data_IF_670719826619
#
_entry.id   IF_670719826619
#
_cell.length_a   1.000
_cell.length_b   1.000
_cell.length_c   1.000
_cell.angle_alpha   90.00
_cell.angle_beta   90.00
_cell.angle_gamma   90.00
#
_symmetry.space_group_name_H-M   'P 1'
#
loop_
_entity.id
_entity.type
_entity.pdbx_description
1 polymer ?
#
# COMPACT_ATOMS: atom_id res chain seq x y z
N UNK A 1 -6.62 -10.80 -5.64
CA UNK A 1 -5.48 -11.30 -4.54
C UNK A 1 -6.18 -11.41 -3.42
N UNK A 2 -6.25 -9.86 -2.47
CA UNK A 2 -6.32 -9.98 -1.36
C UNK A 2 -7.70 -10.70 -0.81
N UNK A 3 -8.81 -10.99 -1.39
CA UNK A 3 -10.23 -11.55 -1.14
C UNK A 3 -10.08 -13.10 -1.10
N UNK A 4 -8.68 -13.39 -2.83
CA UNK A 4 -8.89 -15.18 -2.50
C UNK A 4 -8.09 -15.11 -1.04
N UNK A 5 -6.81 -14.85 -0.67
CA UNK A 5 -6.27 -15.09 0.06
C UNK A 5 -6.77 -14.47 1.91
N UNK A 6 -7.84 -14.35 2.24
CA UNK A 6 -9.04 -13.94 2.87
C UNK A 6 -9.20 -15.11 2.96
N UNK A 7 -9.99 -15.61 1.98
CA UNK A 7 -10.99 -16.96 1.83
C UNK A 7 -9.95 -17.98 1.84
N UNK A 8 -8.83 -18.08 2.75
CA UNK A 8 -8.00 -19.59 2.29
C UNK A 8 -7.64 -20.41 1.71
N UNK A 9 -7.60 -19.64 0.53
CA UNK A 9 -7.20 -20.23 -1.09
C UNK A 9 -5.97 -20.31 -1.34
N UNK A 10 -5.15 -19.53 -0.77
CA UNK A 10 -3.57 -19.85 -0.90
C UNK A 10 -2.54 -18.61 0.17
N UNK A 11 -1.76 -18.33 -0.22
CA UNK A 11 -0.35 -17.26 0.23
C UNK A 11 -0.63 -15.92 -0.55
N UNK A 12 -0.65 -14.38 -0.11
CA UNK A 12 -0.99 -13.54 -1.13
C UNK A 12 0.51 -12.85 -0.69
N UNK A 13 1.03 -12.07 -1.38
CA UNK A 13 1.95 -10.94 -0.95
C UNK A 13 1.03 -9.98 -1.63
N UNK A 14 0.74 -8.85 -0.53
CA UNK A 14 0.11 -7.75 -0.28
C UNK A 14 0.41 -6.58 0.55
N UNK A 15 0.40 -5.44 0.14
CA UNK A 15 0.78 -4.35 0.66
C UNK A 15 0.00 -3.93 2.15
N UNK A 16 0.47 -3.99 3.35
CA UNK A 16 0.61 -4.25 4.49
C UNK A 16 -1.27 -3.43 5.03
N UNK A 17 -1.30 -2.05 4.26
CA UNK A 17 -2.72 -1.35 4.33
C UNK A 17 -3.40 -2.25 4.19
N UNK A 18 -3.72 -2.76 3.27
CA UNK A 18 -5.29 -4.02 2.83
C UNK A 18 -5.26 -5.01 4.14
N UNK A 19 -3.97 -5.71 4.45
CA UNK A 19 -3.42 -6.59 5.21
C UNK A 19 -4.48 -6.45 7.15
N UNK A 20 -4.06 -5.20 7.42
CA UNK A 20 -4.35 -4.33 8.86
C UNK A 20 -5.49 -5.21 9.38
N UNK A 21 -6.99 -4.84 8.94
CA UNK A 21 -7.97 -5.53 9.36
C UNK A 21 -7.91 -6.99 9.56
N UNK A 22 -7.32 -7.48 8.27
CA UNK A 22 -7.43 -9.27 8.30
C UNK A 22 -6.48 -9.52 9.54
N UNK A 23 -5.40 -9.39 9.77
CA UNK A 23 -4.45 -9.82 10.42
C UNK A 23 -5.29 -9.20 11.75
N UNK A 24 -6.13 -8.52 12.47
CA UNK A 24 -6.52 -7.69 13.51
C UNK A 24 -7.44 -8.88 14.16
N UNK A 25 -8.45 -9.52 12.99
CA UNK A 25 -9.55 -10.39 13.08
C UNK A 25 -9.28 -11.32 13.08
N UNK A 26 -7.58 -11.84 12.62
CA UNK A 26 -7.55 -13.26 12.30
C UNK A 26 -7.53 -14.03 11.21
N UNK A 27 -8.44 -13.05 9.95
CA UNK A 27 -8.49 -13.85 9.05
C UNK A 27 -7.73 -13.75 7.58
N UNK A 28 -6.36 -13.12 8.31
CA UNK A 28 -5.29 -13.59 7.69
C UNK A 28 -3.82 -13.59 8.69
N UNK A 29 -2.83 -14.50 7.99
CA UNK A 29 -2.11 -14.43 9.12
C UNK A 29 -0.63 -14.28 8.31
N UNK A 30 0.37 -14.27 9.13
CA UNK A 30 1.80 -13.10 8.23
C UNK A 30 1.96 -14.77 8.40
N UNK A 31 2.77 -15.08 7.24
CA UNK A 31 3.46 -16.65 6.95
C UNK A 31 4.73 -16.05 6.66
N UNK A 32 6.22 -17.09 6.84
CA UNK A 32 7.02 -17.25 6.56
C UNK A 32 8.09 -15.64 7.07
N UNK A 33 8.17 -15.10 8.18
CA UNK A 33 8.04 -14.18 8.73
C UNK A 33 9.61 -14.07 8.99
N UNK A 34 10.67 -14.87 8.25
CA UNK A 34 12.20 -14.66 8.17
C UNK A 34 12.26 -14.16 6.77
N UNK A 35 11.05 -14.10 6.27
CA UNK A 35 11.27 -13.45 4.64
C UNK A 35 10.89 -12.58 4.26
N UNK A 36 11.96 -11.71 3.32
CA UNK A 36 11.88 -10.42 2.90
C UNK A 36 11.28 -10.09 1.65
N UNK A 37 10.17 -9.88 1.43
CA UNK A 37 9.96 -8.89 -0.08
C UNK A 37 10.20 -7.89 -0.18
N UNK A 38 10.59 -8.06 -1.60
CA UNK A 38 11.42 -6.83 -2.08
C UNK A 38 10.53 -5.61 -2.00
N UNK A 39 11.27 -4.36 -1.98
CA UNK A 39 10.75 -3.36 -1.42
C UNK A 39 9.25 -3.17 -2.44
N UNK A 40 8.27 -2.35 -1.84
CA UNK A 40 7.14 -1.97 -2.39
C UNK A 40 7.12 -1.25 -3.55
N UNK A 41 6.43 -1.02 -4.67
CA UNK A 41 6.71 -0.48 -5.66
C UNK A 41 6.05 0.77 -5.55
N UNK A 42 6.78 1.69 -5.79
CA UNK A 42 6.51 3.28 -5.62
C UNK A 42 4.76 3.27 -6.31
N UNK A 43 4.52 4.54 -5.53
CA UNK A 43 2.91 5.11 -5.43
C UNK A 43 3.28 6.66 -6.70
N UNK A 44 2.58 5.83 -8.12
CA UNK A 44 2.92 7.51 -8.83
C UNK A 44 1.39 8.10 -9.46
N UNK A 45 1.16 8.92 -9.34
CA UNK A 45 0.05 9.95 -9.83
C UNK A 45 0.32 10.14 -11.05
N UNK A 46 -0.64 9.58 -12.07
CA UNK A 46 -0.76 9.76 -13.16
C UNK A 46 -1.92 11.15 -13.76
N UNK A 47 -1.35 11.91 -14.83
CA UNK A 47 -2.38 12.74 -15.42
C UNK A 47 -1.58 12.85 -16.61
N UNK A 48 -2.26 13.45 -17.73
CA UNK A 48 -2.08 14.17 -18.94
C UNK A 48 -0.89 15.00 -18.88
N UNK A 49 0.31 15.06 -19.56
CA UNK A 49 1.31 15.54 -19.50
C UNK A 49 0.87 17.49 -20.05
N UNK A 50 -0.23 17.64 -20.40
CA UNK A 50 -0.77 19.17 -20.74
C UNK A 50 -1.26 19.79 -19.07
N UNK A 51 -1.44 18.56 -18.50
CA UNK A 51 -1.83 19.09 -16.99
C UNK A 51 -0.76 19.32 -16.32
N UNK A 52 0.52 19.37 -16.67
CA UNK A 52 1.93 19.38 -15.86
C UNK A 52 1.70 20.84 -14.90
N UNK A 53 1.40 21.96 -15.37
CA UNK A 53 1.25 23.30 -14.98
C UNK A 53 0.04 23.18 -14.59
N UNK A 54 -0.82 22.83 -14.57
CA UNK A 54 -2.05 23.20 -13.29
C UNK A 54 -2.29 22.95 -12.46
N UNK A 55 -2.48 24.29 -11.31
CA UNK A 55 -2.78 24.58 -10.51
C UNK A 55 -3.53 23.57 -9.07
N UNK A 56 -4.65 23.36 -9.66
CA UNK A 56 -5.54 22.58 -9.14
C UNK A 56 -5.02 20.79 -9.29
N UNK A 57 -4.58 20.72 -10.33
CA UNK A 57 -3.92 19.24 -10.48
C UNK A 57 -2.70 19.24 -9.49
N UNK A 58 -2.17 20.10 -9.17
CA UNK A 58 -0.46 20.40 -8.42
C UNK A 58 -0.91 20.52 -6.61
N UNK A 59 -2.36 21.46 -6.55
CA UNK A 59 -2.67 20.98 -5.28
C UNK A 59 -3.37 19.54 -4.70
N UNK A 60 -4.14 19.24 -5.84
CA UNK A 60 -4.52 17.66 -5.61
C UNK A 60 -3.24 16.94 -5.03
N UNK A 61 -2.42 16.77 -6.06
CA UNK A 61 -0.88 16.12 -5.59
C UNK A 61 -0.53 16.29 -4.78
N UNK A 62 -0.45 17.33 -4.01
CA UNK A 62 0.22 17.88 -2.92
C UNK A 62 -0.58 17.38 -1.92
N UNK A 63 -2.02 17.47 -1.63
CA UNK A 63 -2.88 16.46 -0.88
C UNK A 63 -3.00 15.63 -1.06
N UNK A 64 -2.83 14.63 -1.75
CA UNK A 64 -2.49 12.79 -2.02
C UNK A 64 -1.03 12.45 -0.66
N UNK A 65 -0.47 13.05 -1.84
CA UNK A 65 1.16 12.98 -1.01
C UNK A 65 1.00 13.31 0.31
N UNK A 66 0.53 14.73 1.24
CA UNK A 66 0.19 14.80 2.59
C UNK A 66 -0.37 13.83 3.25
N UNK A 67 -1.66 13.42 2.82
CA UNK A 67 -2.75 12.82 3.81
C UNK A 67 -3.35 11.53 3.15
N UNK A 68 -2.90 10.79 1.80
CA UNK A 68 -2.92 9.65 1.42
C UNK A 68 -1.67 8.87 1.46
N UNK A 69 -1.16 9.06 0.55
CA UNK A 69 0.41 8.38 0.62
C UNK A 69 0.81 8.02 1.74
N UNK A 70 0.66 8.84 3.04
CA UNK A 70 1.47 8.45 3.96
C UNK A 70 0.44 6.98 4.80
N UNK A 71 -0.88 7.22 4.76
CA UNK A 71 -1.58 6.24 5.08
C UNK A 71 -1.40 4.71 4.08
N UNK A 72 -1.07 4.53 2.99
CA UNK A 72 -0.92 3.60 2.38
C UNK A 72 0.49 3.08 2.46
N UNK A 73 1.28 3.75 2.44
CA UNK A 73 3.10 3.83 2.72
C UNK A 73 3.22 3.22 4.03
N UNK A 74 3.06 3.28 5.27
CA UNK A 74 3.44 2.95 6.36
C UNK A 74 3.27 0.79 6.24
N UNK A 75 4.61 0.92 6.09
CA UNK A 75 5.58 -0.31 5.96
C UNK A 75 6.75 0.16 7.60
N UNK A 76 6.60 -0.14 8.36
CA UNK A 76 7.26 0.05 10.14
C UNK A 76 8.20 -0.91 9.84
N UNK A 77 9.11 0.05 9.10
CA UNK A 77 11.09 -0.38 9.22
C UNK A 77 11.24 -0.60 10.37
N UNK A 78 11.16 -1.56 11.45
CA UNK A 78 11.37 -1.49 12.86
C UNK A 78 12.36 -2.58 12.57
N UNK A 79 13.31 -2.75 12.18
CA UNK A 79 14.35 -3.56 12.28
C UNK A 79 16.00 -3.24 11.77
N UNK A 80 15.98 -2.16 12.24
CA UNK A 80 17.82 -2.07 12.95
C UNK A 80 18.42 -2.75 14.00
#
# INVERSE_FOLDING_TARGET
MHAATAAGLGIGVLPEFLCRQGLATGRLKAVLPEWTVPRAASLYALYPAALEADARVQRFIDFLAANVVPALTLSNAASA
#
